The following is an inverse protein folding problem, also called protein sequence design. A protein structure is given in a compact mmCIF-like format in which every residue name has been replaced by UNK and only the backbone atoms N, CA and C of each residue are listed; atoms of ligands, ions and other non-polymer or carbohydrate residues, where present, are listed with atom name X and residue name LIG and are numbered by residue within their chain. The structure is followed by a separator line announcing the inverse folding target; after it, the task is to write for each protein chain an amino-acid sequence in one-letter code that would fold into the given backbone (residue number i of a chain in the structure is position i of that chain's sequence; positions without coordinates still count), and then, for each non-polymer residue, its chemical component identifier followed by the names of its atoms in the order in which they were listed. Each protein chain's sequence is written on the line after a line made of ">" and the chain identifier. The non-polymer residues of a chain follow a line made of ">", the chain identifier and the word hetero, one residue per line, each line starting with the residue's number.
data_IF_524202898280
#
_entry.id   IF_524202898280
#
_cell.length_a   1.000
_cell.length_b   1.000
_cell.length_c   1.000
_cell.angle_alpha   90.00
_cell.angle_beta   90.00
_cell.angle_gamma   90.00
#
_symmetry.space_group_name_H-M   'P 1'
#
loop_
_entity.id
_entity.type
_entity.pdbx_description
1 polymer ?
#
# COMPACT_ATOMS: atom_id res chain seq x y z
N UNK A 1 -6.51 -39.43 -50.02
CA UNK A 1 -7.93 -39.52 -50.54
C UNK A 1 -7.88 -37.88 -50.81
N UNK A 2 -7.64 -37.71 -51.59
CA UNK A 2 -7.71 -35.72 -52.33
C UNK A 2 -9.17 -35.86 -53.05
N UNK A 3 -9.51 -35.18 -52.23
CA UNK A 3 -11.29 -34.74 -51.90
C UNK A 3 -11.06 -32.74 -52.89
N UNK A 4 -11.87 -33.60 -54.07
CA UNK A 4 -11.76 -31.87 -55.02
C UNK A 4 -12.61 -30.83 -53.68
N UNK A 5 -12.34 -29.35 -54.23
CA UNK A 5 -12.86 -28.29 -53.30
C UNK A 5 -14.36 -28.06 -53.33
N UNK A 6 -14.67 -28.47 -54.64
CA UNK A 6 -16.44 -28.69 -54.99
C UNK A 6 -16.99 -29.66 -53.96
N UNK A 7 -16.62 -30.95 -53.81
CA UNK A 7 -17.00 -31.54 -53.55
C UNK A 7 -17.15 -31.87 -51.96
N UNK A 8 -15.85 -31.56 -51.33
CA UNK A 8 -15.95 -30.78 -50.14
C UNK A 8 -16.96 -29.84 -49.61
N UNK A 9 -16.98 -28.90 -50.43
CA UNK A 9 -17.51 -27.49 -50.26
C UNK A 9 -19.35 -27.71 -50.50
N UNK A 10 -20.03 -28.84 -51.53
CA UNK A 10 -20.97 -29.33 -51.72
C UNK A 10 -21.56 -30.09 -50.49
N UNK A 11 -20.77 -31.23 -49.85
CA UNK A 11 -20.90 -32.35 -48.81
C UNK A 11 -21.42 -31.23 -47.61
N UNK A 12 -20.54 -30.33 -47.21
CA UNK A 12 -20.77 -29.55 -46.12
C UNK A 12 -21.55 -28.64 -46.18
N UNK A 13 -22.20 -27.99 -47.34
CA UNK A 13 -23.22 -27.19 -47.44
C UNK A 13 -22.66 -25.46 -47.35
N UNK A 14 -21.32 -25.34 -47.68
CA UNK A 14 -20.61 -24.17 -47.40
C UNK A 14 -20.63 -23.48 -49.22
N UNK A 15 -20.67 -22.27 -49.39
CA UNK A 15 -20.83 -21.84 -50.31
C UNK A 15 -18.93 -21.32 -50.75
N UNK A 16 -18.91 -21.70 -51.92
CA UNK A 16 -17.29 -21.90 -52.60
C UNK A 16 -16.32 -20.42 -51.86
N UNK A 17 -17.33 -19.50 -52.10
CA UNK A 17 -16.32 -17.64 -51.89
C UNK A 17 -15.80 -17.77 -50.53
N UNK A 18 -16.88 -18.49 -49.54
CA UNK A 18 -16.37 -18.54 -47.91
C UNK A 18 -14.89 -18.93 -48.03
N UNK A 19 -14.98 -20.09 -48.64
CA UNK A 19 -13.46 -20.78 -48.65
C UNK A 19 -12.80 -19.45 -49.34
N UNK A 20 -12.93 -19.02 -50.28
CA UNK A 20 -11.91 -18.35 -50.65
C UNK A 20 -11.57 -17.50 -50.36
N UNK A 21 -12.58 -16.17 -49.14
CA UNK A 21 -12.72 -15.23 -48.08
C UNK A 21 -10.98 -15.71 -47.38
N UNK A 22 -9.87 -14.80 -47.83
CA UNK A 22 -8.88 -14.59 -47.00
C UNK A 22 -9.09 -13.43 -46.19
N UNK A 23 -9.26 -13.47 -45.18
CA UNK A 23 -8.95 -11.98 -44.40
C UNK A 23 -7.56 -11.04 -44.22
N UNK A 24 -7.83 -10.05 -45.39
CA UNK A 24 -6.31 -9.27 -45.41
C UNK A 24 -6.22 -8.18 -44.05
N UNK A 25 -5.64 -8.74 -43.46
CA UNK A 25 -4.77 -8.08 -42.43
C UNK A 25 -3.99 -6.70 -42.66
N UNK A 26 -4.35 -5.55 -43.24
CA UNK A 26 -3.78 -3.98 -43.48
C UNK A 26 -2.40 -4.30 -43.05
N UNK A 27 -1.81 -3.65 -43.80
CA UNK A 27 -0.22 -3.50 -44.25
C UNK A 27 -0.18 -2.21 -42.81
N UNK A 28 -0.38 -1.62 -42.69
CA UNK A 28 -0.88 -0.37 -41.60
C UNK A 28 -0.84 -1.11 -40.11
N UNK A 29 -1.65 -2.60 -39.73
CA UNK A 29 -1.25 -2.95 -38.58
C UNK A 29 -0.14 -3.35 -38.07
N UNK A 30 0.79 -3.57 -39.07
CA UNK A 30 2.12 -4.04 -38.89
C UNK A 30 2.90 -2.77 -38.52
N UNK A 31 2.77 -1.68 -39.16
CA UNK A 31 3.39 -0.84 -38.57
C UNK A 31 3.00 -0.28 -37.17
N UNK A 32 1.79 0.35 -37.32
CA UNK A 32 1.30 0.31 -35.93
C UNK A 32 1.53 -0.95 -34.81
N UNK A 33 2.11 -1.91 -34.93
CA UNK A 33 2.45 -2.93 -33.93
C UNK A 33 3.69 -3.22 -33.65
N UNK A 34 4.80 -2.63 -34.47
CA UNK A 34 6.02 -2.31 -33.95
C UNK A 34 5.98 -0.86 -33.89
N UNK A 35 5.42 0.13 -33.77
CA UNK A 35 5.73 1.16 -32.80
C UNK A 35 4.95 0.93 -31.36
N UNK A 36 3.91 0.42 -31.52
CA UNK A 36 3.46 -0.52 -29.98
C UNK A 36 4.64 -0.49 -29.43
N UNK A 37 5.46 -1.88 -30.26
CA UNK A 37 6.23 -2.45 -29.26
C UNK A 37 7.32 -1.64 -28.58
N UNK A 38 7.76 -0.80 -30.01
CA UNK A 38 8.85 0.30 -29.50
C UNK A 38 8.57 1.45 -27.85
N UNK A 39 7.30 1.81 -28.34
CA UNK A 39 6.70 2.26 -27.03
C UNK A 39 6.43 1.59 -25.77
N UNK A 40 6.36 0.14 -25.75
CA UNK A 40 5.90 -0.47 -24.61
C UNK A 40 7.36 -0.98 -24.40
N UNK A 41 8.47 -0.90 -25.02
CA UNK A 41 9.56 -1.15 -24.24
C UNK A 41 10.17 -0.05 -23.62
N UNK A 42 10.08 0.78 -23.92
CA UNK A 42 10.28 2.74 -23.69
C UNK A 42 9.65 2.63 -22.28
N UNK A 43 7.99 2.76 -21.91
CA UNK A 43 7.42 2.54 -21.30
C UNK A 43 6.77 2.01 -20.25
N UNK A 44 7.42 0.76 -19.61
CA UNK A 44 7.35 -0.73 -19.08
C UNK A 44 5.89 -0.92 -17.90
N UNK A 45 5.55 0.15 -17.53
CA UNK A 45 4.68 1.14 -16.95
C UNK A 45 3.55 1.47 -17.57
N UNK A 46 3.39 1.36 -18.69
CA UNK A 46 1.74 1.80 -19.30
C UNK A 46 1.39 0.99 -20.09
N UNK A 47 0.00 0.70 -19.63
CA UNK A 47 -0.98 -0.45 -20.53
C UNK A 47 -1.80 0.79 -21.44
N UNK A 48 -2.49 -0.03 -22.41
CA UNK A 48 -2.54 0.35 -23.65
C UNK A 48 -2.73 1.39 -24.11
N UNK A 49 -3.89 2.05 -22.63
CA UNK A 49 -4.39 3.19 -22.95
C UNK A 49 -3.94 4.23 -22.58
N UNK A 50 -2.80 4.70 -22.30
CA UNK A 50 -1.49 5.15 -22.14
C UNK A 50 -0.77 5.37 -22.97
N UNK A 51 -0.56 3.71 -23.69
CA UNK A 51 0.53 3.75 -25.14
C UNK A 51 -0.89 4.37 -26.43
N UNK A 52 -1.72 4.47 -25.91
CA UNK A 52 -2.57 4.81 -27.24
C UNK A 52 -2.55 6.51 -27.15
N UNK A 53 -2.40 7.28 -25.93
CA UNK A 53 -2.37 8.71 -25.69
C UNK A 53 -1.00 9.10 -26.06
N UNK A 54 0.29 7.98 -25.61
CA UNK A 54 1.19 8.25 -26.29
C UNK A 54 1.60 8.33 -28.05
N UNK A 55 1.09 7.48 -28.50
CA UNK A 55 0.44 7.04 -30.21
C UNK A 55 -0.08 8.12 -30.74
N UNK A 56 -0.83 9.04 -30.12
CA UNK A 56 -1.63 10.29 -30.48
C UNK A 56 -1.05 11.86 -30.05
N UNK A 57 0.34 11.36 -29.49
CA UNK A 57 1.38 12.51 -28.92
C UNK A 57 2.42 12.37 -30.32
N UNK A 58 2.06 11.47 -30.88
CA UNK A 58 3.92 11.52 -31.74
C UNK A 58 2.71 11.16 -33.42
N UNK A 59 1.04 12.01 -33.53
CA UNK A 59 0.27 12.43 -34.29
C UNK A 59 -0.34 11.31 -35.21
N UNK A 60 -0.12 10.13 -34.57
CA UNK A 60 -1.33 8.70 -34.72
C UNK A 60 -2.39 9.06 -34.12
N UNK A 61 -3.25 9.10 -35.50
CA UNK A 61 -4.66 9.20 -35.49
C UNK A 61 -5.70 7.84 -35.07
N UNK A 62 -4.83 7.31 -33.72
CA UNK A 62 -5.41 5.77 -33.52
C UNK A 62 -6.59 5.76 -32.45
N UNK A 63 -7.59 5.08 -32.48
CA UNK A 63 -8.66 4.56 -31.78
C UNK A 63 -7.92 3.36 -30.74
N UNK A 64 -8.63 3.47 -29.63
CA UNK A 64 -7.86 2.59 -28.65
C UNK A 64 -8.64 1.04 -28.71
N UNK A 65 -9.33 1.07 -29.20
CA UNK A 65 -10.50 -0.17 -29.98
C UNK A 65 -9.57 -0.87 -30.77
N UNK A 66 -8.38 -0.02 -31.51
CA UNK A 66 -7.98 -0.89 -32.59
C UNK A 66 -6.60 -1.35 -31.75
N UNK A 67 -6.34 -0.53 -30.90
CA UNK A 67 -4.66 -0.89 -29.60
C UNK A 67 -4.90 -2.47 -29.16
N UNK A 68 -6.08 -2.03 -28.05
CA UNK A 68 -6.25 -2.99 -27.31
C UNK A 68 -6.30 -4.41 -27.89
N UNK A 69 -6.60 -4.88 -28.79
CA UNK A 69 -6.69 -5.99 -29.82
C UNK A 69 -5.16 -6.32 -30.14
N UNK A 70 -4.79 -5.47 -30.42
CA UNK A 70 -2.81 -5.41 -31.01
C UNK A 70 -2.05 -6.09 -29.75
N UNK A 71 -2.36 -5.41 -28.69
CA UNK A 71 -1.33 -5.19 -27.18
C UNK A 71 -2.29 -6.72 -26.83
N UNK A 72 -3.35 -7.30 -26.87
CA UNK A 72 -3.38 -8.82 -26.55
C UNK A 72 -2.57 -9.85 -27.41
N UNK A 73 -2.72 -9.38 -28.87
CA UNK A 73 -1.49 -10.34 -29.56
C UNK A 73 -0.58 -10.53 -29.27
N UNK A 74 0.23 -9.04 -29.41
CA UNK A 74 1.72 -9.06 -28.40
C UNK A 74 2.15 -9.57 -27.39
N UNK A 75 1.11 -10.33 -26.90
CA UNK A 75 1.29 -10.23 -25.60
C UNK A 75 2.07 -9.47 -24.07
N UNK A 76 1.60 -8.33 -24.18
CA UNK A 76 2.09 -7.38 -23.61
C UNK A 76 1.33 -7.07 -22.53
N UNK A 77 1.67 -7.33 -21.19
CA UNK A 77 1.26 -7.27 -19.96
C UNK A 77 1.51 -5.78 -19.36
N UNK A 78 1.26 -5.24 -18.69
CA UNK A 78 2.02 -4.37 -17.10
C UNK A 78 2.58 -5.53 -16.32
N UNK A 79 3.49 -5.21 -15.48
CA UNK A 79 4.45 -5.88 -14.91
C UNK A 79 3.66 -5.21 -13.91
N UNK A 80 2.83 -6.35 -12.18
CA UNK A 80 1.76 -5.84 -10.91
C UNK A 80 3.02 -4.98 -10.45
N UNK A 81 2.52 -3.74 -9.72
CA UNK A 81 3.42 -2.90 -9.23
C UNK A 81 3.37 -3.38 -7.93
N UNK A 82 4.81 -4.05 -7.39
CA UNK A 82 5.12 -4.59 -5.99
C UNK A 82 4.73 -3.40 -5.03
N UNK A 83 4.15 -3.28 -3.82
CA UNK A 83 4.46 -2.11 -3.15
C UNK A 83 5.22 -2.54 -2.30
N UNK A 84 6.31 -1.25 -2.22
CA UNK A 84 7.36 -1.73 -1.26
C UNK A 84 7.03 -2.12 0.09
N UNK A 85 7.15 -3.30 0.97
CA UNK A 85 6.62 -3.34 2.27
C UNK A 85 7.98 -2.34 3.56
N UNK A 86 7.60 -1.88 3.95
CA UNK A 86 9.06 -1.20 5.19
C UNK A 86 9.38 -2.82 5.70
N UNK A 87 10.76 -2.28 5.81
CA UNK A 87 11.33 -3.93 6.84
C UNK A 87 10.52 -3.66 8.19
N UNK A 88 10.21 -4.70 8.40
CA UNK A 88 10.44 -5.10 9.78
C UNK A 88 11.74 -4.70 10.69
N UNK A 89 11.51 -3.87 11.55
CA UNK A 89 12.96 -3.57 12.03
C UNK A 89 13.68 -4.95 12.85
N UNK A 90 15.21 -5.05 12.84
CA UNK A 90 15.73 -5.97 13.44
C UNK A 90 15.53 -5.76 14.78
N UNK A 91 15.89 -6.53 15.68
CA UNK A 91 15.80 -6.45 17.34
C UNK A 91 16.88 -5.58 17.77
N UNK A 92 17.77 -4.89 16.68
CA UNK A 92 18.60 -3.76 17.14
C UNK A 92 18.43 -2.75 17.25
N UNK A 93 16.97 -2.32 16.58
CA UNK A 93 16.39 -1.19 15.94
C UNK A 93 15.18 -1.19 16.77
N UNK A 94 14.41 -2.55 17.60
CA UNK A 94 13.66 -2.30 18.64
C UNK A 94 14.23 -1.18 19.92
N UNK A 95 13.69 -0.48 20.15
CA UNK A 95 13.50 0.63 21.50
C UNK A 95 13.32 -0.70 22.66
N UNK A 96 14.59 -1.12 22.67
CA UNK A 96 14.99 -2.18 24.48
C UNK A 96 14.14 -1.35 25.47
N UNK A 97 12.91 -1.81 25.77
CA UNK A 97 11.79 -1.30 26.85
C UNK A 97 12.92 -1.14 28.31
N UNK A 98 13.65 -0.24 28.33
CA UNK A 98 14.13 0.36 29.56
C UNK A 98 13.15 0.19 30.89
N UNK A 99 13.83 -0.53 31.51
CA UNK A 99 13.27 -1.10 32.78
C UNK A 99 13.27 0.73 33.76
N UNK A 100 11.99 0.40 34.39
CA UNK A 100 11.82 2.02 35.39
C UNK A 100 12.32 1.36 36.35
N UNK A 101 13.75 1.92 37.40
CA UNK A 101 13.98 1.29 38.54
C UNK A 101 14.10 2.50 39.59
N UNK A 102 13.60 3.62 39.37
CA UNK A 102 12.47 4.70 40.60
C UNK A 102 11.59 5.14 39.90
N UNK A 103 10.86 5.74 40.61
CA UNK A 103 9.46 6.73 41.14
C UNK A 103 10.06 7.72 39.54
N UNK A 104 9.44 8.39 38.79
CA UNK A 104 9.34 9.30 37.69
C UNK A 104 10.93 8.55 36.67
N UNK A 105 11.23 7.70 36.60
CA UNK A 105 12.83 7.22 35.75
C UNK A 105 12.35 7.18 34.38
N UNK A 106 11.26 6.37 34.32
CA UNK A 106 10.87 6.26 32.56
C UNK A 106 9.44 6.98 32.09
N UNK A 107 9.22 7.83 31.07
CA UNK A 107 8.32 8.32 30.74
C UNK A 107 7.80 8.03 29.48
N UNK A 108 6.57 7.35 29.48
CA UNK A 108 5.62 7.18 27.98
C UNK A 108 4.93 8.19 27.81
N UNK A 109 5.03 8.64 26.20
CA UNK A 109 4.19 9.83 25.77
C UNK A 109 3.48 8.51 24.41
N UNK A 110 1.89 8.62 24.13
CA UNK A 110 1.66 8.77 22.87
C UNK A 110 0.80 9.24 22.17
N UNK A 111 0.39 9.84 21.27
CA UNK A 111 -0.07 10.88 20.69
C UNK A 111 -1.86 9.47 20.47
N UNK A 112 -2.43 10.41 20.47
CA UNK A 112 -3.64 9.12 20.27
C UNK A 112 -4.64 10.51 19.28
N UNK A 113 -4.76 9.77 17.53
CA UNK A 113 -5.86 10.70 16.94
C UNK A 113 -6.94 10.36 16.99
N UNK A 114 -7.87 10.91 16.97
CA UNK A 114 -9.70 10.90 16.90
C UNK A 114 -10.16 11.87 15.78
N UNK A 115 -11.61 11.89 16.15
CA UNK A 115 -12.36 12.57 15.48
C UNK A 115 -13.92 12.96 16.06
N UNK A 116 -14.10 14.24 16.12
CA UNK A 116 -15.73 14.58 16.76
C UNK A 116 -16.66 14.48 15.52
N UNK A 117 -17.81 14.53 15.94
CA UNK A 117 -18.93 14.17 15.58
C UNK A 117 -19.03 14.83 14.57
N UNK A 118 -18.21 16.21 14.50
CA UNK A 118 -18.57 17.01 13.81
C UNK A 118 -17.20 16.90 12.39
N UNK A 119 -16.82 15.75 12.81
CA UNK A 119 -15.13 15.62 11.83
C UNK A 119 -14.70 16.27 11.98
N UNK A 120 -14.37 17.26 12.90
CA UNK A 120 -12.56 17.60 13.01
C UNK A 120 -12.10 16.82 14.00
N UNK A 121 -10.68 16.99 13.23
CA UNK A 121 -9.47 16.28 13.83
C UNK A 121 -8.98 16.33 15.51
N UNK A 122 -8.98 15.20 16.05
CA UNK A 122 -8.50 15.92 17.85
C UNK A 122 -7.46 15.01 17.70
N UNK A 123 -6.18 15.73 18.29
CA UNK A 123 -5.26 14.71 19.02
C UNK A 123 -5.00 14.85 20.26
N UNK A 124 -4.90 13.66 20.99
CA UNK A 124 -4.70 13.92 22.52
C UNK A 124 -3.13 13.22 22.63
N UNK A 125 -2.25 14.10 23.46
CA UNK A 125 -1.36 13.82 24.34
C UNK A 125 -1.21 13.05 25.66
N UNK A 126 -1.63 12.38 25.70
CA UNK A 126 -0.96 11.10 26.67
C UNK A 126 0.26 10.67 27.37
N UNK A 127 0.21 11.10 28.83
CA UNK A 127 1.76 11.23 29.31
C UNK A 127 1.17 9.98 30.49
N UNK A 128 2.30 9.21 30.58
CA UNK A 128 2.38 8.07 31.57
C UNK A 128 3.41 7.82 32.20
N UNK A 129 3.75 7.62 33.62
CA UNK A 129 4.69 7.29 34.44
C UNK A 129 4.96 6.08 35.04
N UNK A 130 5.82 5.24 34.19
CA UNK A 130 5.94 4.03 34.60
C UNK A 130 6.80 3.94 36.16
N UNK A 131 5.82 3.09 37.06
CA UNK A 131 5.99 3.12 38.11
C UNK A 131 6.80 1.94 38.27
N UNK A 132 8.29 1.51 39.08
CA UNK A 132 8.55 0.79 39.77
C UNK A 132 7.93 -0.41 40.42
N UNK A 133 7.96 -1.68 40.15
CA UNK A 133 7.38 -2.93 40.76
C UNK A 133 7.84 -2.91 42.31
N UNK A 134 7.32 -1.91 43.17
CA UNK A 134 8.05 -2.15 44.50
C UNK A 134 7.12 -3.70 44.92
N UNK A 135 8.37 -4.18 45.70
CA UNK A 135 7.74 -5.73 46.30
C UNK A 135 7.95 -4.83 47.89
N UNK A 136 6.80 -4.44 48.34
CA UNK A 136 6.18 -4.61 49.32
C UNK A 136 6.65 -5.90 49.94
N UNK A 137 7.76 -6.10 50.95
CA UNK A 137 7.73 -7.21 51.93
C UNK A 137 7.48 -6.76 53.22
N UNK A 138 6.64 -6.42 54.00
CA UNK A 138 6.25 -6.16 55.18
C UNK A 138 4.98 -6.22 55.66
N UNK A 139 4.78 -7.04 56.42
CA UNK A 139 3.30 -7.05 56.91
C UNK A 139 2.85 -5.63 57.49
N UNK A 140 1.70 -5.62 57.33
CA UNK A 140 0.87 -5.22 58.77
C UNK A 140 -0.46 -4.76 58.45
N UNK A 141 -1.18 -4.91 59.00
CA UNK A 141 -3.17 -4.77 58.95
C UNK A 141 -3.56 -3.53 58.70
N UNK A 142 -4.43 -3.10 57.98
CA UNK A 142 -5.25 -2.03 57.92
C UNK A 142 -5.80 -1.50 56.67
N UNK A 143 -7.11 -1.59 55.74
CA UNK A 143 -7.39 -1.23 55.11
C UNK A 143 -6.95 -0.07 54.20
N UNK A 144 -5.75 -0.77 53.41
CA UNK A 144 -5.76 -0.10 52.13
C UNK A 144 -6.96 -0.32 50.85
N UNK A 145 -7.38 0.41 50.88
CA UNK A 145 -8.87 0.43 49.66
C UNK A 145 -7.53 0.42 48.29
N UNK A 146 -7.97 -0.54 47.58
CA UNK A 146 -7.43 -0.11 46.14
C UNK A 146 -7.76 0.77 45.24
N UNK A 147 -6.95 1.91 45.39
CA UNK A 147 -7.17 3.20 44.48
C UNK A 147 -6.55 2.82 43.15
N UNK A 148 -7.83 1.70 42.63
CA UNK A 148 -7.84 2.21 41.18
C UNK A 148 -8.93 2.98 40.77
N UNK A 149 -8.27 4.05 41.13
CA UNK A 149 -8.79 5.14 40.08
C UNK A 149 -8.23 4.84 38.71
N UNK A 150 -9.08 4.56 37.95
CA UNK A 150 -8.97 4.29 37.03
C UNK A 150 -9.23 5.64 37.03
N UNK A 151 -9.02 6.52 36.07
CA UNK A 151 -9.01 7.78 35.53
C UNK A 151 -10.52 7.36 34.86
N UNK A 152 -11.70 8.32 35.03
CA UNK A 152 -13.08 7.40 34.41
C UNK A 152 -12.64 7.74 33.20
N UNK A 153 -12.75 6.69 32.33
CA UNK A 153 -12.93 6.69 30.85
C UNK A 153 -13.99 7.75 31.08
N UNK A 154 -13.33 8.88 30.30
CA UNK A 154 -14.11 10.27 29.89
C UNK A 154 -15.17 9.62 28.50
N UNK A 155 -15.57 9.44 28.68
CA UNK A 155 -16.72 8.22 27.83
C UNK A 155 -17.52 9.83 27.04
N UNK A 156 -16.46 10.80 26.67
CA UNK A 156 -16.83 11.65 25.23
C UNK A 156 -17.81 10.93 24.54
N UNK A 157 -19.30 11.41 24.45
CA UNK A 157 -19.98 10.63 23.60
C UNK A 157 -19.90 11.38 22.32
N UNK A 158 -20.09 10.21 21.70
CA UNK A 158 -20.19 10.58 19.94
C UNK A 158 -18.19 10.25 19.02
N UNK A 159 -17.49 9.51 19.64
CA UNK A 159 -16.46 9.25 19.39
C UNK A 159 -16.34 7.53 18.39
N UNK A 160 -15.94 7.56 17.23
CA UNK A 160 -16.17 6.24 16.75
C UNK A 160 -14.47 6.32 16.47
N UNK A 161 -13.76 4.96 17.18
CA UNK A 161 -12.57 5.06 17.35
C UNK A 161 -12.23 4.23 16.09
N UNK A 162 -11.18 4.37 15.38
CA UNK A 162 -9.99 4.17 14.65
C UNK A 162 -8.63 3.88 14.99
N UNK A 163 -7.96 3.07 15.85
CA UNK A 163 -6.69 3.20 16.27
C UNK A 163 -5.83 2.59 15.55
N UNK A 164 -4.74 3.63 15.20
CA UNK A 164 -3.25 3.25 14.86
C UNK A 164 -2.02 3.63 15.49
N UNK A 165 -1.71 2.69 16.34
CA UNK A 165 -1.02 3.30 17.58
C UNK A 165 0.57 2.87 17.08
N UNK A 166 1.63 4.10 17.55
CA UNK A 166 3.10 3.98 17.11
C UNK A 166 3.36 4.52 18.56
N UNK A 167 4.19 3.53 19.48
CA UNK A 167 4.74 3.63 20.50
C UNK A 167 6.18 4.74 20.05
N UNK A 168 6.04 5.88 20.94
CA UNK A 168 7.84 6.27 20.94
C UNK A 168 8.00 6.29 22.52
N UNK A 169 9.21 6.06 23.26
CA UNK A 169 9.64 5.67 24.20
C UNK A 169 11.16 6.77 24.62
N UNK A 170 10.85 7.73 24.75
CA UNK A 170 11.77 8.86 25.49
C UNK A 170 12.36 8.52 26.23
N UNK A 171 13.64 8.47 26.59
CA UNK A 171 14.15 8.12 27.80
C UNK A 171 15.21 9.26 28.21
N UNK A 172 15.17 9.88 29.30
CA UNK A 172 16.01 11.47 29.53
C UNK A 172 17.70 10.98 29.96
N UNK A 173 18.20 10.67 28.99
CA UNK A 173 19.35 10.84 29.57
C UNK A 173 20.01 12.18 29.88
N UNK A 174 20.48 11.98 31.19
CA UNK A 174 20.89 13.20 31.51
C UNK A 174 21.52 14.43 31.01
N UNK A 175 21.09 15.28 31.02
CA UNK A 175 21.70 16.54 30.46
C UNK A 175 23.56 16.54 31.77
N UNK A 176 24.03 16.20 30.72
CA UNK A 176 25.01 16.45 32.03
C UNK A 176 25.92 18.07 31.62
N UNK A 177 26.37 18.79 32.78
CA UNK A 177 25.86 20.46 32.47
C UNK A 177 27.55 20.19 32.14
N UNK A 178 27.86 20.55 30.91
CA UNK A 178 29.61 21.13 30.68
C UNK A 178 30.05 22.77 31.35
N UNK A 179 30.08 22.31 32.42
CA UNK A 179 30.90 23.45 32.61
C UNK A 179 32.29 23.31 32.10
N UNK A 180 32.40 24.87 30.80
CA UNK A 180 33.93 25.46 30.50
C UNK A 180 34.37 26.18 31.54
N UNK A 181 35.90 25.36 31.43
CA UNK A 181 36.79 26.16 32.45
C UNK A 181 37.42 27.39 31.35
N UNK A 182 37.06 28.24 32.64
CA UNK A 182 37.69 29.29 32.24
C UNK A 182 39.23 29.72 32.44
#
# INVERSE_FOLDING_TARGET
>A
MDISERRACRTIGQPRMTQHYKTKQYDKDKILSREIIKLAGSYPRYGYRMITAKLRQAGWRVNRKRVQPIWRKEGLQVPYRHKFKKAKGNSDNSCSVKKAEYINHVWTYDFISDQTVDGKPLKLLTLQNLAVPRVLSSEDAGSTTWCTELTPAVRIPGIGTSRTTRLLVSTRHGIHDHVRPT
#
